data_IF_098325824956
#
_entry.id   IF_098325824956
#
_cell.length_a   1.000
_cell.length_b   1.000
_cell.length_c   1.000
_cell.angle_alpha   90.00
_cell.angle_beta   90.00
_cell.angle_gamma   90.00
#
_symmetry.space_group_name_H-M   'P 1'
#
loop_
_entity.id
_entity.type
_entity.pdbx_description
1 polymer ?
#
# COMPACT_ATOMS: atom_id res chain seq x y z
N UNK A 1 -18.96 5.25 -5.99
CA UNK A 1 -18.10 5.56 -4.95
C UNK A 1 -16.73 5.66 -5.18
N UNK A 2 -16.10 6.94 -5.22
CA UNK A 2 -14.89 7.10 -5.83
C UNK A 2 -13.75 6.35 -4.36
N UNK A 3 -13.89 5.68 -4.04
CA UNK A 3 -12.82 5.01 -3.02
C UNK A 3 -11.30 5.01 -3.38
N UNK A 4 -11.12 5.26 -4.20
CA UNK A 4 -9.39 5.69 -4.84
C UNK A 4 -8.86 6.41 -3.89
N UNK A 5 -9.14 7.56 -2.52
CA UNK A 5 -8.11 7.77 -1.54
C UNK A 5 -8.42 7.36 -0.63
N UNK A 6 -7.60 7.67 0.31
CA UNK A 6 -7.59 7.68 1.86
C UNK A 6 -6.98 8.84 2.15
N UNK A 7 -7.87 9.76 2.99
CA UNK A 7 -6.97 11.00 3.56
C UNK A 7 -7.19 12.10 2.03
N UNK A 8 -6.07 12.26 1.81
CA UNK A 8 -5.38 13.10 0.87
C UNK A 8 -4.58 11.89 0.16
N UNK A 9 -4.42 10.82 0.44
CA UNK A 9 -3.19 9.98 -0.35
C UNK A 9 -3.96 9.05 -0.91
N UNK A 10 -3.48 8.20 -2.44
CA UNK A 10 -4.15 7.87 -3.80
C UNK A 10 -3.55 6.66 -2.64
N UNK A 11 -4.38 5.81 -2.81
CA UNK A 11 -4.30 4.52 -2.08
C UNK A 11 -4.71 3.14 -3.04
N UNK A 12 -5.13 3.49 -4.19
CA UNK A 12 -5.93 2.16 -5.14
C UNK A 12 -4.74 2.78 -6.58
N UNK A 13 -3.45 3.16 -6.47
CA UNK A 13 -2.62 3.90 -7.49
C UNK A 13 -2.72 1.71 -8.20
N UNK A 14 -2.30 1.87 -9.64
CA UNK A 14 -1.79 0.87 -10.46
C UNK A 14 -0.11 1.26 -10.33
N UNK A 15 0.33 0.02 -10.12
CA UNK A 15 1.53 0.02 -9.71
C UNK A 15 2.34 -0.50 -10.84
N UNK A 16 2.32 0.43 -12.17
CA UNK A 16 2.72 0.31 -13.49
C UNK A 16 4.29 0.63 -13.41
N UNK A 17 4.71 1.27 -12.58
CA UNK A 17 6.17 2.08 -12.39
C UNK A 17 7.22 1.95 -11.06
N UNK A 18 8.40 1.73 -11.31
CA UNK A 18 9.05 1.60 -10.14
C UNK A 18 8.93 2.46 -9.09
N UNK A 19 8.50 4.14 -9.58
CA UNK A 19 8.20 5.25 -8.60
C UNK A 19 6.96 5.04 -7.97
N UNK A 20 5.74 4.85 -8.29
CA UNK A 20 4.11 4.60 -8.01
C UNK A 20 4.95 3.10 -7.17
N UNK A 21 5.81 2.07 -6.95
CA UNK A 21 6.10 1.05 -6.75
C UNK A 21 6.66 1.44 -5.12
N UNK A 22 7.49 2.74 -4.90
CA UNK A 22 8.50 3.03 -4.04
C UNK A 22 7.56 3.90 -3.16
N UNK A 23 6.59 4.66 -4.18
CA UNK A 23 5.82 5.40 -3.04
C UNK A 23 4.73 4.74 -2.15
N UNK A 24 4.04 3.74 -2.97
CA UNK A 24 3.10 2.44 -2.70
C UNK A 24 3.60 2.00 -0.95
N UNK A 25 5.32 1.51 -1.17
CA UNK A 25 5.94 0.60 -0.11
C UNK A 25 5.99 2.17 0.97
N UNK A 26 6.06 3.25 0.43
CA UNK A 26 6.49 4.22 1.93
C UNK A 26 4.99 4.58 2.60
N UNK A 27 4.15 4.66 2.30
CA UNK A 27 2.87 4.76 2.38
C UNK A 27 2.36 3.74 3.24
N UNK A 28 2.96 2.24 3.61
CA UNK A 28 2.54 1.32 3.48
C UNK A 28 3.16 1.23 5.32
N UNK A 29 4.78 1.59 5.02
CA UNK A 29 5.68 2.05 5.97
C UNK A 29 5.16 3.11 7.18
N UNK A 30 4.90 3.88 6.58
CA UNK A 30 4.61 4.98 7.43
C UNK A 30 2.91 4.45 7.79
N UNK A 31 2.10 3.43 7.21
CA UNK A 31 0.72 3.67 8.27
C UNK A 31 1.20 2.49 9.14
N UNK A 32 2.17 1.14 8.89
CA UNK A 32 2.35 0.17 9.66
C UNK A 32 3.28 0.07 11.01
N UNK A 33 3.94 0.81 10.50
CA UNK A 33 5.24 0.81 11.36
C UNK A 33 6.51 0.20 10.82
N UNK A 34 6.32 -0.59 9.56
CA UNK A 34 7.20 -2.09 9.40
C UNK A 34 8.56 -1.51 8.86
N UNK A 35 8.85 -2.28 8.15
CA UNK A 35 10.36 -2.40 7.56
C UNK A 35 9.89 -2.38 5.98
N UNK A 36 11.12 -1.31 4.87
CA UNK A 36 10.44 -0.89 3.87
C UNK A 36 10.62 -2.37 2.92
N UNK A 37 11.25 -3.52 3.23
CA UNK A 37 10.86 -5.16 2.64
C UNK A 37 9.87 -5.56 2.58
N UNK A 38 9.57 -5.69 4.09
CA UNK A 38 8.04 -6.40 4.13
C UNK A 38 7.14 -5.81 3.60
N UNK A 39 7.00 -3.92 3.82
CA UNK A 39 6.38 -3.13 2.81
C UNK A 39 5.70 -3.38 1.64
N UNK A 40 7.11 -3.65 0.54
CA UNK A 40 7.19 -3.72 -0.44
C UNK A 40 6.91 -4.93 -0.79
N UNK A 41 6.80 -5.87 -0.29
CA UNK A 41 6.27 -7.63 -0.26
C UNK A 41 5.20 -7.71 -0.27
N UNK A 42 4.99 -6.87 0.56
CA UNK A 42 3.09 -6.90 1.10
C UNK A 42 2.63 -6.28 0.02
N UNK A 43 2.89 -5.08 -0.18
CA UNK A 43 2.34 -4.47 -1.46
C UNK A 43 2.37 -5.02 -2.84
N UNK A 44 4.05 -5.55 -2.89
CA UNK A 44 3.46 -6.57 -4.25
C UNK A 44 2.16 -7.64 -3.90
N UNK A 45 2.40 -8.38 -3.41
CA UNK A 45 1.54 -9.51 -2.81
C UNK A 45 -0.07 -9.27 -2.74
N UNK A 46 -0.48 -7.85 -2.62
CA UNK A 46 -1.84 -7.29 -2.73
C UNK A 46 -2.23 -6.37 -3.91
N UNK A 47 -1.24 -6.13 -4.44
CA UNK A 47 -1.16 -5.03 -5.31
C UNK A 47 -1.77 -3.75 -5.41
N UNK A 48 -2.07 -3.42 -4.38
CA UNK A 48 -2.22 -2.12 -3.61
C UNK A 48 -2.08 -2.12 -2.14
N UNK A 49 -2.10 -0.38 -2.13
CA UNK A 49 -1.28 0.02 -0.60
C UNK A 49 -2.89 0.16 0.15
N UNK A 50 -4.08 0.02 -0.34
CA UNK A 50 -5.56 -0.29 0.37
C UNK A 50 -5.39 -1.61 0.31
N UNK A 51 -5.36 -2.85 0.12
CA UNK A 51 -5.29 -4.40 0.06
C UNK A 51 -4.26 -4.48 1.22
N UNK A 52 -3.29 -4.12 1.14
CA UNK A 52 -2.32 -4.20 1.83
C UNK A 52 -2.14 -4.05 3.54
N UNK A 53 -2.46 -3.29 3.46
CA UNK A 53 -2.89 -2.73 4.86
C UNK A 53 -4.08 -2.85 5.30
N UNK A 54 -5.37 -3.72 4.98
CA UNK A 54 -6.13 -3.89 4.96
C UNK A 54 -5.77 -5.72 5.60
N UNK A 55 -5.68 -5.96 4.93
CA UNK A 55 -4.73 -7.40 5.03
C UNK A 55 -4.30 -7.84 6.13
N UNK A 56 -3.57 -6.70 6.38
CA UNK A 56 -2.09 -6.76 7.36
C UNK A 56 -2.94 -6.31 8.96
N UNK A 57 -4.24 -5.49 8.76
CA UNK A 57 -4.72 -5.28 10.12
C UNK A 57 -5.93 -5.96 10.27
N UNK A 58 -6.29 -6.78 9.36
CA UNK A 58 -7.36 -7.82 9.51
C UNK A 58 -7.53 -9.06 8.65
N UNK A 59 -6.43 -9.57 9.34
CA UNK A 59 -6.17 -11.23 9.18
C UNK A 59 -7.52 -12.01 9.30
N UNK A 60 -8.30 -12.31 8.20
CA UNK A 60 -9.15 -13.50 8.29
C UNK A 60 -8.81 -14.92 8.26
#
# INVERSE_FOLDING_TARGET
QLGRVKDNRMVNMQLTNQKLVDRGTRMIVDELEMNYEQAKNLLLLHGSVKKAIESYRNPK
#
